data_IF_791148034914
#
_entry.id   IF_791148034914
#
_cell.length_a   1.000
_cell.length_b   1.000
_cell.length_c   1.000
_cell.angle_alpha   90.00
_cell.angle_beta   90.00
_cell.angle_gamma   90.00
#
_symmetry.space_group_name_H-M   'P 1'
#
loop_
_entity.id
_entity.type
_entity.pdbx_description
1 polymer ?
#
# COMPACT_ATOMS: atom_id res chain seq x y z
N UNK A 1 3.26 5.74 -8.29
CA UNK A 1 3.72 7.45 -7.32
C UNK A 1 2.79 6.74 -6.25
N UNK A 2 1.54 6.72 -6.23
CA UNK A 2 0.23 6.37 -4.93
C UNK A 2 0.92 5.47 -4.06
N UNK A 3 1.55 4.25 -4.52
CA UNK A 3 2.13 3.47 -3.42
C UNK A 3 3.24 4.11 -2.76
N UNK A 4 4.22 5.39 -3.06
CA UNK A 4 5.08 5.88 -2.24
C UNK A 4 4.76 6.64 -1.51
N UNK A 5 3.44 7.72 -1.90
CA UNK A 5 2.94 8.57 -1.20
C UNK A 5 1.85 7.41 -0.07
N UNK A 6 1.60 6.65 -0.02
CA UNK A 6 0.73 5.52 0.99
C UNK A 6 1.72 4.79 2.06
N UNK A 7 2.79 4.38 1.25
CA UNK A 7 4.03 3.96 2.35
C UNK A 7 4.91 5.18 3.34
N UNK A 8 5.31 6.16 2.40
CA UNK A 8 5.83 7.15 3.15
C UNK A 8 4.43 7.72 4.37
N UNK A 9 3.08 8.30 3.88
CA UNK A 9 2.72 8.09 5.08
C UNK A 9 2.52 7.56 6.12
N UNK A 10 2.44 6.23 5.94
CA UNK A 10 2.10 5.05 6.79
C UNK A 10 3.60 5.19 7.77
N UNK A 11 4.78 5.80 7.06
CA UNK A 11 5.75 5.34 7.64
C UNK A 11 5.31 6.66 8.80
N UNK A 12 5.13 8.06 8.68
CA UNK A 12 4.93 8.97 9.37
C UNK A 12 3.76 8.49 10.36
N UNK A 13 2.56 8.08 10.04
CA UNK A 13 2.07 7.44 10.99
C UNK A 13 2.19 6.88 12.24
N UNK A 14 3.17 5.83 11.47
CA UNK A 14 3.44 4.45 12.72
C UNK A 14 4.99 4.82 13.63
N UNK A 15 5.71 6.01 13.09
CA UNK A 15 6.57 6.70 13.50
C UNK A 15 7.22 8.19 13.41
N UNK A 16 6.59 8.89 13.79
CA UNK A 16 6.42 10.19 13.97
C UNK A 16 7.27 10.86 14.88
N UNK A 17 7.37 10.43 15.90
CA UNK A 17 7.84 10.74 17.14
C UNK A 17 9.25 10.39 16.65
N UNK A 18 9.61 9.26 16.36
CA UNK A 18 11.57 8.92 15.45
C UNK A 18 11.60 9.48 14.44
N UNK A 19 10.37 9.96 13.63
CA UNK A 19 11.31 11.09 12.31
C UNK A 19 11.35 12.31 12.92
N UNK A 20 10.11 12.62 13.92
CA UNK A 20 10.68 14.03 14.19
C UNK A 20 12.25 14.06 15.05
N UNK A 21 12.20 13.21 16.20
CA UNK A 21 13.80 13.09 16.74
C UNK A 21 14.97 13.53 15.46
N UNK A 22 14.56 12.67 14.47
CA UNK A 22 15.34 12.87 13.21
C UNK A 22 15.71 13.92 12.72
N UNK A 23 14.91 14.85 13.12
CA UNK A 23 14.36 16.57 12.64
C UNK A 23 13.84 16.02 10.86
N UNK A 24 13.97 15.33 10.57
CA UNK A 24 12.77 14.93 8.78
C UNK A 24 11.30 14.93 9.25
N UNK A 25 10.95 15.12 10.04
CA UNK A 25 9.24 15.36 9.81
C UNK A 25 8.93 16.40 8.60
N UNK A 26 9.26 17.39 8.54
CA UNK A 26 9.30 18.80 7.45
C UNK A 26 9.27 18.28 5.98
N UNK A 27 10.01 17.12 5.89
CA UNK A 27 10.91 16.67 4.79
C UNK A 27 9.75 15.55 3.98
N UNK A 28 9.55 14.89 4.87
CA UNK A 28 8.83 13.66 4.66
C UNK A 28 7.34 14.26 4.32
N UNK A 29 6.97 15.19 4.69
CA UNK A 29 5.52 15.75 4.54
C UNK A 29 5.56 16.49 3.55
N UNK A 30 6.94 17.61 3.23
CA UNK A 30 6.90 17.86 2.10
C UNK A 30 6.87 16.70 1.00
N UNK A 31 7.30 16.08 0.99
CA UNK A 31 7.36 14.84 -0.30
C UNK A 31 5.94 13.79 -0.59
N UNK A 32 5.32 13.71 0.52
CA UNK A 32 3.42 13.41 0.78
C UNK A 32 3.06 14.42 0.06
N UNK A 33 3.06 15.75 0.82
CA UNK A 33 2.52 16.84 -0.32
C UNK A 33 3.07 16.88 -1.90
N UNK A 34 3.72 16.92 -2.10
CA UNK A 34 4.37 16.83 -3.42
C UNK A 34 3.48 15.75 -4.49
N UNK A 35 3.68 14.16 -4.15
CA UNK A 35 3.09 13.41 -4.20
C UNK A 35 1.13 13.07 -4.31
N UNK A 36 1.16 13.75 -3.37
CA UNK A 36 -0.40 13.93 -2.87
C UNK A 36 -1.18 15.51 -3.80
N UNK A 37 -0.52 16.12 -4.63
CA UNK A 37 -0.83 17.42 -5.56
C UNK A 37 -1.34 16.71 -6.68
N UNK A 38 0.04 15.71 -7.11
CA UNK A 38 -0.32 15.15 -8.46
C UNK A 38 -1.12 14.25 -8.65
N UNK A 39 -1.67 13.36 -6.87
CA UNK A 39 -2.98 12.95 -7.35
C UNK A 39 -4.21 13.58 -7.61
N UNK A 40 -4.18 14.43 -6.56
CA UNK A 40 -5.60 15.49 -6.80
C UNK A 40 -5.82 16.31 -8.11
N UNK A 41 -4.61 16.85 -8.98
CA UNK A 41 -5.09 16.91 -10.18
C UNK A 41 -5.03 16.30 -11.31
N UNK A 42 -4.60 15.15 -10.81
CA UNK A 42 -4.60 13.57 -11.69
C UNK A 42 -6.36 13.43 -11.78
N UNK A 43 -7.27 13.65 -10.88
CA UNK A 43 -8.62 13.31 -10.30
C UNK A 43 -9.56 14.16 -10.44
N UNK A 44 -9.78 14.62 -12.11
CA UNK A 44 -10.44 15.64 -12.12
C UNK A 44 -11.71 15.61 -12.53
N UNK A 45 -12.30 14.56 -12.36
CA UNK A 45 -13.86 14.76 -11.63
C UNK A 45 -14.02 13.35 -11.36
N UNK A 46 -15.18 13.18 -10.56
CA UNK A 46 -15.71 12.15 -9.57
C UNK A 46 -15.68 10.31 -10.13
N UNK A 47 -15.72 10.25 -11.64
CA UNK A 47 -15.31 9.19 -12.53
C UNK A 47 -14.03 9.39 -13.54
N UNK A 48 -13.17 10.37 -13.17
CA UNK A 48 -12.04 10.39 -14.35
C UNK A 48 -10.88 10.38 -13.32
N UNK A 49 -9.68 10.12 -13.63
CA UNK A 49 -8.57 9.87 -13.12
C UNK A 49 -7.24 9.85 -14.13
N UNK A 50 -6.19 10.65 -14.65
CA UNK A 50 -5.39 10.36 -15.19
C UNK A 50 -4.60 9.88 -14.66
N UNK A 51 -4.16 8.88 -15.55
CA UNK A 51 -2.89 7.50 -14.67
C UNK A 51 -1.90 7.76 -15.32
N UNK A 52 -1.31 8.14 -16.56
CA UNK A 52 0.20 8.63 -17.45
C UNK A 52 0.31 9.71 -17.66
N UNK A 53 1.45 10.34 -18.34
CA UNK A 53 1.40 11.31 -18.95
C UNK A 53 3.06 11.46 -19.19
N UNK A 54 3.13 10.95 -21.00
CA UNK A 54 3.54 10.41 -21.52
C UNK A 54 3.54 9.08 -21.56
N UNK A 55 4.14 8.68 -23.34
CA UNK A 55 4.04 7.28 -24.17
C UNK A 55 4.94 6.27 -23.34
N UNK A 56 4.73 5.45 -22.63
CA UNK A 56 5.56 4.40 -21.90
C UNK A 56 7.00 4.49 -23.05
N UNK A 57 6.56 3.42 -24.60
CA UNK A 57 7.55 2.80 -25.07
C UNK A 57 8.43 3.91 -25.57
N UNK A 58 7.76 5.34 -26.03
CA UNK A 58 8.98 6.37 -25.94
C UNK A 58 9.70 6.74 -24.95
N UNK A 59 9.34 7.49 -23.98
CA UNK A 59 10.37 7.65 -22.90
C UNK A 59 11.11 6.14 -22.54
N UNK A 60 11.21 5.17 -22.48
CA UNK A 60 12.16 3.83 -22.27
C UNK A 60 12.90 3.76 -23.49
N UNK A 61 12.50 4.70 -24.61
CA UNK A 61 13.82 4.89 -25.71
C UNK A 61 14.25 6.03 -25.71
N UNK A 62 13.94 6.83 -24.39
CA UNK A 62 14.33 8.27 -24.51
C UNK A 62 15.60 7.91 -23.52
N UNK A 63 16.58 8.13 -23.52
CA UNK A 63 17.82 8.36 -22.20
C UNK A 63 18.41 9.38 -22.38
N UNK A 64 17.61 10.18 -21.85
CA UNK A 64 18.04 11.94 -21.84
C UNK A 64 17.62 11.70 -20.46
N UNK A 65 18.39 13.07 -20.18
CA UNK A 65 17.79 14.02 -18.56
C UNK A 65 16.16 14.51 -18.82
N UNK A 66 15.73 14.65 -17.65
CA UNK A 66 14.29 14.94 -17.78
C UNK A 66 13.89 16.36 -18.36
N UNK A 67 15.08 17.20 -17.91
CA UNK A 67 15.11 18.69 -18.32
C UNK A 67 14.83 18.55 -20.03
N UNK A 68 15.81 17.68 -20.91
CA UNK A 68 16.08 17.88 -21.85
C UNK A 68 15.01 17.08 -22.79
N UNK A 69 13.98 15.87 -22.08
CA UNK A 69 13.33 14.91 -22.78
C UNK A 69 12.36 15.96 -23.57
N UNK A 70 12.14 15.37 -24.91
CA UNK A 70 11.20 16.07 -25.98
C UNK A 70 9.95 15.22 -26.37
N UNK A 71 10.07 14.08 -25.53
CA UNK A 71 9.56 13.08 -26.19
C UNK A 71 7.29 13.64 -26.01
N UNK A 72 6.94 13.35 -26.16
CA UNK A 72 5.15 13.53 -26.39
C UNK A 72 4.83 13.28 -24.84
N UNK A 73 3.98 14.70 -24.49
CA UNK A 73 3.38 14.32 -22.99
C UNK A 73 1.82 14.00 -23.33
N UNK A 74 1.65 12.58 -23.98
CA UNK A 74 0.48 12.29 -23.88
C UNK A 74 -0.42 11.68 -22.52
N UNK A 75 -1.54 12.23 -22.48
CA UNK A 75 -2.25 12.14 -21.51
C UNK A 75 -3.15 10.43 -21.61
N UNK A 76 -3.05 10.25 -20.81
CA UNK A 76 -3.64 8.32 -20.35
C UNK A 76 -4.82 8.73 -18.88
N UNK A 77 -5.58 7.94 -19.30
CA UNK A 77 -6.64 8.15 -17.82
C UNK A 77 -7.85 7.19 -17.76
N UNK A 78 -7.97 6.90 -16.90
CA UNK A 78 -9.25 5.76 -16.90
C UNK A 78 -10.90 6.57 -16.61
N UNK A 79 -12.03 6.25 -16.81
CA UNK A 79 -13.26 6.86 -16.41
C UNK A 79 -14.45 5.29 -15.91
N UNK A 80 -15.28 5.90 -15.92
CA UNK A 80 -16.51 4.62 -15.90
C UNK A 80 -17.02 3.75 -16.86
N UNK A 81 -16.25 4.29 -18.36
CA UNK A 81 -16.64 3.37 -19.21
C UNK A 81 -15.18 2.63 -19.85
N UNK A 82 -14.22 2.99 -19.23
CA UNK A 82 -12.81 2.75 -19.59
C UNK A 82 -12.07 2.68 -17.93
N UNK A 83 -12.46 1.43 -17.37
CA UNK A 83 -12.19 1.65 -15.71
C UNK A 83 -11.22 1.01 -15.39
N UNK A 84 -10.58 1.26 -14.24
CA UNK A 84 -8.82 1.25 -13.53
C UNK A 84 -8.85 1.02 -11.93
N UNK A 85 -9.70 -0.07 -11.70
CA UNK A 85 -10.25 0.04 -10.56
C UNK A 85 -8.70 -0.08 -9.47
N UNK A 86 -8.19 -0.72 -9.83
CA UNK A 86 -6.59 -0.46 -9.06
C UNK A 86 -5.80 0.98 -8.89
N UNK A 87 -5.79 1.34 -10.03
CA UNK A 87 -5.22 2.38 -10.12
C UNK A 87 -5.97 3.46 -9.49
N UNK A 88 -7.58 3.68 -9.31
CA UNK A 88 -8.51 4.18 -8.73
C UNK A 88 -8.12 4.37 -7.20
N UNK A 89 -8.34 2.95 -6.56
CA UNK A 89 -8.27 2.01 -5.15
C UNK A 89 -6.73 2.53 -4.56
N UNK A 90 -5.87 2.25 -5.61
CA UNK A 90 -4.71 2.66 -5.11
C UNK A 90 -4.57 4.33 -4.69
N UNK A 91 -4.63 5.09 -5.79
CA UNK A 91 -4.76 6.86 -5.26
C UNK A 91 -5.62 7.12 -4.19
N UNK A 92 -6.64 6.65 -4.05
CA UNK A 92 -7.35 6.71 -2.90
C UNK A 92 -6.92 6.29 -1.61
N UNK A 93 -6.15 5.23 -1.49
CA UNK A 93 -5.58 4.99 -0.26
C UNK A 93 -4.54 5.79 -0.45
N UNK A 94 -3.92 6.50 -1.26
CA UNK A 94 -2.64 7.44 -0.90
C UNK A 94 -3.11 8.63 -0.28
N UNK A 95 -4.04 8.96 -0.77
CA UNK A 95 -5.26 10.14 -0.12
C UNK A 95 -5.67 9.87 1.10
N UNK A 96 -6.29 8.99 1.66
CA UNK A 96 -6.67 8.49 2.85
C UNK A 96 -5.74 8.53 3.65
N UNK A 97 -4.45 8.41 3.88
CA UNK A 97 -3.16 7.64 4.11
C UNK A 97 -2.71 9.18 4.68
N UNK A 98 -2.37 10.30 3.34
CA UNK A 98 -1.79 11.46 3.57
C UNK A 98 -2.73 12.10 4.74
N UNK A 99 -3.89 12.25 4.06
CA UNK A 99 -5.01 13.19 5.18
C UNK A 99 -5.15 12.96 6.61
N UNK A 100 -4.34 11.65 7.15
CA UNK A 100 -4.20 11.50 8.08
C UNK A 100 -2.99 12.33 8.90
N UNK A 101 -1.67 12.49 7.91
CA UNK A 101 -0.38 13.05 7.99
C UNK A 101 -0.69 14.36 7.90
N UNK A 102 -1.84 14.75 7.48
CA UNK A 102 -2.31 16.57 7.54
C UNK A 102 -3.43 16.88 8.22
N UNK A 103 -3.57 16.45 9.14
CA UNK A 103 -4.74 16.55 10.03
C UNK A 103 -4.98 17.24 10.83
N UNK A 104 -3.73 17.35 11.92
CA UNK A 104 -2.94 18.34 12.99
C UNK A 104 -2.46 19.88 12.15
N UNK A 105 -1.68 19.42 10.98
CA UNK A 105 -0.26 20.45 10.61
C UNK A 105 -1.61 21.04 9.53
N UNK A 106 -2.55 20.69 8.57
CA UNK A 106 -3.55 21.33 7.62
C UNK A 106 -4.48 20.88 7.46
N UNK A 107 -5.18 21.22 8.20
CA UNK A 107 -6.80 20.15 8.99
C UNK A 107 -7.70 20.43 7.00
N UNK A 108 -7.43 21.71 6.45
CA UNK A 108 -8.31 22.32 5.46
C UNK A 108 -7.49 20.86 4.20
N UNK A 109 -6.44 21.09 3.75
CA UNK A 109 -6.04 20.00 3.55
C UNK A 109 -6.11 18.68 3.65
N UNK A 110 -5.86 18.13 4.59
CA UNK A 110 -6.61 16.87 5.23
C UNK A 110 -8.03 16.66 4.86
N UNK A 111 -8.92 17.72 4.82
CA UNK A 111 -10.25 17.59 4.52
C UNK A 111 -10.38 17.40 2.83
N UNK A 112 -9.54 18.15 2.09
CA UNK A 112 -9.76 17.93 0.81
C UNK A 112 -9.27 16.44 0.25
N UNK A 113 -7.88 15.92 0.69
CA UNK A 113 -7.30 14.71 0.29
C UNK A 113 -8.51 13.58 0.47
N UNK A 114 -9.17 13.69 1.96
CA UNK A 114 -10.56 12.44 2.54
C UNK A 114 -11.30 12.55 1.43
N UNK A 115 -11.72 13.65 1.32
CA UNK A 115 -12.78 13.78 0.36
C UNK A 115 -12.21 13.21 -1.20
N UNK A 116 -11.93 13.34 -1.90
CA UNK A 116 -11.15 13.02 -2.74
C UNK A 116 -10.59 11.48 -3.06
N UNK A 117 -10.54 11.11 -1.69
CA UNK A 117 -10.20 9.53 -1.43
C UNK A 117 -12.01 9.04 -1.60
N UNK A 118 -12.48 9.17 -1.06
CA UNK A 118 -13.65 8.76 -1.02
C UNK A 118 -14.19 8.74 -2.40
N UNK A 119 -14.47 9.42 -3.14
CA UNK A 119 -14.71 9.87 -4.55
C UNK A 119 -14.25 8.92 -5.50
N UNK A 120 -12.60 8.38 -5.34
CA UNK A 120 -12.08 7.79 -6.09
C UNK A 120 -12.49 6.16 -5.52
N UNK A 121 -12.58 5.64 -4.28
CA UNK A 121 -13.04 4.34 -3.98
C UNK A 121 -14.20 4.14 -4.31
N UNK A 122 -15.43 4.97 -4.37
CA UNK A 122 -16.43 4.76 -5.36
C UNK A 122 -16.43 4.52 -6.62
N UNK A 123 -15.46 5.35 -7.30
CA UNK A 123 -15.71 5.27 -8.37
C UNK A 123 -14.80 3.63 -8.77
N UNK A 124 -13.64 3.23 -7.88
CA UNK A 124 -13.13 2.12 -8.43
C UNK A 124 -14.09 0.59 -8.28
N UNK A 125 -15.21 1.18 -6.87
CA UNK A 125 -15.64 0.21 -6.78
C UNK A 125 -17.01 0.15 -7.41
N UNK A 126 -17.31 1.11 -7.90
CA UNK A 126 -18.85 0.89 -8.95
C UNK A 126 -17.92 0.74 -10.36
N UNK A 127 -17.11 1.17 -11.29
CA UNK A 127 -16.87 0.71 -11.92
C UNK A 127 -15.63 -0.28 -12.27
N UNK A 128 -15.41 -1.26 -11.95
CA UNK A 128 -14.71 -2.32 -11.78
C UNK A 128 -13.86 -3.01 -13.29
N UNK A 129 -12.61 -2.98 -13.32
CA UNK A 129 -12.03 -3.42 -13.96
C UNK A 129 -10.69 -3.11 -13.92
N UNK A 130 -9.75 -3.95 -14.68
CA UNK A 130 -8.02 -3.73 -14.77
C UNK A 130 -7.39 -2.29 -15.83
N UNK A 131 -6.71 -1.79 -14.83
CA UNK A 131 -6.09 -0.83 -16.31
C UNK A 131 -4.72 -1.70 -16.83
N UNK A 132 -4.68 -1.71 -18.10
CA UNK A 132 -3.70 -2.23 -18.82
C UNK A 132 -3.07 -1.79 -19.54
N UNK A 133 -3.30 -0.30 -19.66
CA UNK A 133 -2.56 0.58 -20.99
C UNK A 133 -1.22 1.01 -20.51
N UNK A 134 -0.50 0.56 -19.19
CA UNK A 134 0.58 0.91 -18.71
C UNK A 134 1.29 -0.17 -19.40
N UNK A 135 1.17 -1.20 -19.55
CA UNK A 135 1.56 -2.80 -19.85
C UNK A 135 2.63 -2.09 -21.26
N UNK A 136 4.10 -3.19 -21.24
CA UNK A 136 4.45 -4.43 -20.16
C UNK A 136 5.30 -3.79 -18.68
N UNK A 137 4.99 -2.64 -18.73
CA UNK A 137 6.05 -1.93 -17.77
C UNK A 137 5.07 -2.06 -16.35
N UNK A 138 4.00 -1.47 -16.10
CA UNK A 138 3.18 -1.61 -14.96
C UNK A 138 1.48 -1.96 -15.40
N UNK A 139 1.74 -3.31 -15.19
CA UNK A 139 0.52 -4.46 -15.98
C UNK A 139 0.05 -4.46 -14.32
N UNK A 140 -1.26 -4.74 -14.46
CA UNK A 140 -2.01 -5.03 -13.14
C UNK A 140 -1.92 -6.80 -12.98
N UNK A 141 -1.39 -7.29 -12.24
CA UNK A 141 -1.07 -9.02 -12.43
C UNK A 141 -1.48 -9.69 -10.95
N UNK A 142 -2.07 -8.46 -10.13
CA UNK A 142 -2.70 -8.87 -8.90
C UNK A 142 -4.16 -8.79 -8.99
N UNK A 143 -4.74 -8.04 -10.34
CA UNK A 143 -6.38 -7.76 -10.38
C UNK A 143 -6.05 -6.26 -9.62
N UNK A 144 -7.09 -6.08 -8.92
CA UNK A 144 -7.36 -4.61 -8.51
C UNK A 144 -8.95 -5.36 -7.20
N UNK A 145 -8.68 -6.27 -6.25
CA UNK A 145 -9.35 -6.71 -5.02
C UNK A 145 -8.52 -6.11 -3.67
N UNK A 146 -7.07 -6.54 -4.34
CA UNK A 146 -6.08 -5.81 -3.11
C UNK A 146 -6.26 -4.72 -3.01
N UNK A 147 -6.14 -3.54 -4.02
CA UNK A 147 -6.10 -2.28 -3.67
C UNK A 147 -7.64 -1.68 -2.82
N UNK A 148 -8.68 -2.41 -3.90
CA UNK A 148 -9.64 -2.12 -3.02
C UNK A 148 -10.44 -2.12 -1.30
N UNK A 149 -9.82 -3.70 -1.26
CA UNK A 149 -9.39 -3.69 0.44
C UNK A 149 -7.95 -2.88 0.94
N UNK A 150 -7.43 -2.15 0.33
CA UNK A 150 -5.76 -1.88 1.10
C UNK A 150 -6.67 -0.33 0.90
N UNK A 151 -7.88 0.24 0.02
CA UNK A 151 -8.42 1.67 0.17
C UNK A 151 -9.07 1.84 0.87
N UNK A 152 -9.82 0.78 1.29
CA UNK A 152 -11.06 0.43 2.43
C UNK A 152 -10.37 0.58 3.55
N UNK A 153 -9.56 -0.29 4.10
CA UNK A 153 -8.69 0.17 4.98
C UNK A 153 -7.96 1.56 5.77
N UNK A 154 -7.16 2.42 4.39
CA UNK A 154 -6.94 3.32 5.16
C UNK A 154 -7.92 4.36 4.97
N UNK A 155 -9.05 4.12 4.49
CA UNK A 155 -10.54 5.08 4.14
C UNK A 155 -10.87 4.82 5.99
N UNK A 156 -11.00 3.51 6.05
CA UNK A 156 -11.39 3.10 7.73
C UNK A 156 -10.76 4.11 8.77
N UNK A 157 -9.06 3.77 8.42
CA UNK A 157 -7.73 4.38 9.54
C UNK A 157 -8.53 5.80 9.57
N UNK A 158 -8.41 6.48 9.00
CA UNK A 158 -8.92 8.18 8.02
C UNK A 158 -9.46 8.89 8.38
N UNK A 159 -11.51 7.99 8.34
CA UNK A 159 -12.36 8.71 8.71
C UNK A 159 -12.97 8.07 9.81
N UNK A 160 -13.12 6.80 10.68
CA UNK A 160 -13.23 6.24 11.39
C UNK A 160 -14.59 5.45 10.97
N UNK A 161 -15.32 5.31 10.08
CA UNK A 161 -16.40 4.92 9.30
C UNK A 161 -16.24 3.43 9.02
N UNK A 162 -17.12 3.08 9.90
CA UNK A 162 -17.44 1.34 9.74
C UNK A 162 -17.86 0.67 8.59
N UNK A 163 -18.45 1.43 7.83
CA UNK A 163 -19.04 0.80 6.32
C UNK A 163 -17.90 0.55 5.69
N UNK A 164 -16.29 1.04 5.71
CA UNK A 164 -15.08 0.37 4.89
C UNK A 164 -14.67 -0.99 5.64
N UNK A 165 -14.79 -0.55 7.16
CA UNK A 165 -14.44 -2.13 7.53
C UNK A 165 -15.52 -3.48 7.30
N UNK A 166 -16.63 -3.05 6.85
CA UNK A 166 -17.76 -3.93 6.59
C UNK A 166 -17.81 -4.10 5.12
N UNK A 167 -17.10 -3.49 4.23
CA UNK A 167 -16.41 -3.80 2.82
C UNK A 167 -15.58 -4.76 2.99
N UNK A 168 -15.18 -4.66 3.99
CA UNK A 168 -13.43 -5.64 3.79
C UNK A 168 -14.34 -6.47 4.01
N UNK A 169 -14.50 -7.18 5.23
CA UNK A 169 -15.59 -7.92 5.67
C UNK A 169 -16.27 -9.40 5.22
N UNK A 170 -16.96 -8.11 3.91
CA UNK A 170 -18.18 -8.88 3.17
C UNK A 170 -17.53 -9.32 2.06
N UNK A 171 -16.04 -9.15 1.26
CA UNK A 171 -15.46 -9.37 0.77
C UNK A 171 -14.28 -10.58 0.71
N UNK A 172 -15.17 -11.81 1.45
CA UNK A 172 -14.48 -13.00 1.93
C UNK A 172 -13.54 -13.56 1.03
N UNK A 173 -13.90 -13.70 -0.40
CA UNK A 173 -12.72 -14.21 -1.12
C UNK A 173 -11.58 -13.83 -1.43
N UNK A 174 -11.62 -12.49 -1.45
CA UNK A 174 -10.54 -11.81 -1.46
C UNK A 174 -9.34 -11.81 -0.46
N UNK A 175 -9.34 -12.27 0.51
CA UNK A 175 -7.89 -12.27 1.34
C UNK A 175 -7.25 -13.84 1.09
N UNK A 176 -5.61 -13.03 0.27
CA UNK A 176 -5.55 -14.69 0.21
C UNK A 176 -3.94 -14.58 0.99
N UNK A 177 -3.06 -15.14 1.10
CA UNK A 177 -1.82 -15.84 1.41
C UNK A 177 -0.59 -15.18 0.51
N UNK A 178 0.07 -14.19 0.53
CA UNK A 178 1.19 -13.71 -0.26
C UNK A 178 2.13 -13.66 0.27
N UNK A 179 3.70 -14.13 -0.66
CA UNK A 179 4.72 -13.33 -0.14
C UNK A 179 6.07 -12.23 -0.48
N UNK A 180 4.99 -11.32 -1.16
CA UNK A 180 5.30 -10.06 -1.53
C UNK A 180 4.20 -8.95 -0.79
N UNK A 181 5.06 -7.52 -0.95
CA UNK A 181 3.90 -6.32 -0.57
C UNK A 181 4.87 -5.45 -1.58
N UNK A 182 3.89 -4.58 -2.83
CA UNK A 182 4.64 -4.31 -3.98
C UNK A 182 3.54 -2.90 -4.56
N UNK A 183 4.16 -1.98 -5.36
CA UNK A 183 3.06 -1.49 -6.45
C UNK A 183 1.98 -2.26 -6.72
N UNK A 184 1.97 -3.02 -7.06
CA UNK A 184 1.17 -4.24 -7.97
C UNK A 184 0.61 -5.16 -6.51
N UNK A 185 0.85 -5.65 -5.86
CA UNK A 185 0.11 -6.63 -4.73
C UNK A 185 0.18 -5.75 -3.28
N UNK A 186 -0.97 -5.45 -2.80
CA UNK A 186 -1.16 -4.69 -1.57
C UNK A 186 -1.97 -5.52 -0.61
N UNK A 187 -2.30 -7.18 -0.51
CA UNK A 187 -2.58 -7.50 0.13
C UNK A 187 -2.12 -7.73 1.76
N UNK A 188 -0.61 -8.05 1.70
CA UNK A 188 -0.08 -7.77 2.56
C UNK A 188 -0.44 -6.39 3.93
N UNK A 189 0.17 -5.27 3.35
CA UNK A 189 -0.39 -4.17 4.04
C UNK A 189 -1.99 -4.08 4.37
N UNK A 190 -2.60 -4.14 3.28
CA UNK A 190 -4.27 -4.27 3.76
C UNK A 190 -4.06 -5.17 4.87
N UNK A 191 -4.14 -6.65 4.36
CA UNK A 191 -4.09 -7.51 6.23
C UNK A 191 -3.50 -6.97 7.38
N UNK A 192 -1.98 -6.54 7.34
CA UNK A 192 -1.78 -5.59 8.48
C UNK A 192 -2.76 -4.84 9.17
N UNK A 193 -3.30 -3.63 8.57
CA UNK A 193 -4.22 -2.96 9.14
C UNK A 193 -5.28 -3.35 9.55
N UNK A 194 -6.03 -4.42 8.38
CA UNK A 194 -7.17 -4.94 8.87
C UNK A 194 -6.99 -5.75 10.25
N UNK A 195 -6.06 -6.68 10.51
CA UNK A 195 -5.38 -7.57 11.76
C UNK A 195 -5.44 -6.55 12.89
N UNK A 196 -4.73 -5.53 12.27
CA UNK A 196 -4.83 -4.20 13.97
C UNK A 196 -6.00 -4.59 14.20
N UNK A 197 -7.10 -4.18 13.54
CA UNK A 197 -8.74 -3.83 13.57
C UNK A 197 -9.35 -5.03 14.53
N UNK A 198 -8.77 -6.31 14.17
CA UNK A 198 -9.13 -7.65 14.35
C UNK A 198 -8.82 -7.67 15.89
N UNK A 199 -7.52 -7.47 16.30
CA UNK A 199 -6.78 -7.55 17.68
C UNK A 199 -7.60 -6.31 18.45
N UNK A 200 -8.15 -5.77 18.36
CA UNK A 200 -9.25 -4.54 18.77
C UNK A 200 -10.29 -5.14 19.12
N UNK A 201 -10.64 -6.71 18.75
CA UNK A 201 -12.06 -7.41 18.84
C UNK A 201 -12.62 -6.82 17.38
N UNK A 202 -12.29 -7.02 16.41
CA UNK A 202 -13.52 -6.72 15.43
C UNK A 202 -13.00 -8.19 14.77
N UNK A 203 -14.32 -9.22 15.22
CA UNK A 203 -13.97 -10.10 15.16
C UNK A 203 -13.85 -11.09 13.59
N UNK A 204 -14.97 -10.32 13.00
CA UNK A 204 -15.34 -10.97 11.57
C UNK A 204 -13.95 -10.19 10.54
N UNK A 205 -12.63 -9.76 11.08
CA UNK A 205 -11.84 -9.91 9.98
C UNK A 205 -10.57 -10.82 10.67
N UNK A 206 -10.71 -11.80 11.15
CA UNK A 206 -10.01 -12.97 11.34
C UNK A 206 -9.25 -13.23 10.45
N UNK A 207 -9.66 -13.35 9.18
CA UNK A 207 -8.97 -13.64 7.93
C UNK A 207 -7.62 -12.69 7.88
N UNK A 208 -7.63 -11.88 8.18
CA UNK A 208 -7.20 -10.54 7.80
C UNK A 208 -5.52 -10.93 9.00
N UNK A 209 -6.15 -11.48 9.89
CA UNK A 209 -4.59 -11.92 11.04
C UNK A 209 -4.28 -12.82 10.46
N UNK A 210 -4.81 -13.81 9.62
CA UNK A 210 -4.10 -15.03 9.64
C UNK A 210 -3.81 -14.52 8.43
N UNK A 211 -3.87 -14.18 7.25
CA UNK A 211 -3.53 -13.25 6.09
C UNK A 211 -1.90 -13.21 6.25
N UNK A 212 -2.11 -11.73 7.74
CA UNK A 212 -0.56 -10.74 7.97
C UNK A 212 -0.04 -11.99 8.63
N UNK A 213 -0.34 -13.10 9.65
CA UNK A 213 0.79 -14.07 10.24
C UNK A 213 1.44 -14.67 8.91
N UNK A 214 0.66 -15.37 7.83
CA UNK A 214 1.28 -16.25 6.49
C UNK A 214 2.31 -15.33 6.22
N UNK A 215 1.96 -13.97 6.04
CA UNK A 215 2.97 -13.20 4.72
C UNK A 215 4.47 -13.13 5.95
N UNK A 216 4.65 -13.08 7.08
CA UNK A 216 5.45 -13.13 8.34
C UNK A 216 6.11 -14.34 8.18
N UNK A 217 5.12 -15.61 8.17
CA UNK A 217 5.74 -17.02 7.52
C UNK A 217 6.27 -17.10 6.69
N UNK A 218 5.60 -16.71 5.50
CA UNK A 218 6.49 -16.67 4.28
C UNK A 218 7.76 -16.03 3.93
N UNK A 219 8.22 -15.03 5.33
CA UNK A 219 9.91 -14.21 5.14
C UNK A 219 10.48 -15.36 6.21
N UNK A 220 9.89 -16.08 7.11
CA UNK A 220 10.64 -16.62 8.18
C UNK A 220 11.52 -17.93 7.83
N UNK A 221 12.66 -18.31 7.98
CA UNK A 221 13.21 -19.40 7.28
C UNK A 221 12.43 -20.68 8.01
N UNK A 222 12.65 -21.34 7.26
CA UNK A 222 12.08 -22.81 7.15
C UNK A 222 10.91 -23.33 7.69
N UNK A 223 9.82 -22.02 7.59
CA UNK A 223 8.32 -22.11 8.27
C UNK A 223 7.44 -22.18 7.47
N UNK A 224 7.25 -22.27 6.03
CA UNK A 224 6.17 -22.54 5.17
C UNK A 224 6.53 -23.01 4.08
N UNK A 225 5.70 -23.52 3.09
CA UNK A 225 5.64 -23.93 1.83
C UNK A 225 5.65 -22.66 0.94
N UNK A 226 5.14 -21.66 1.46
CA UNK A 226 5.49 -20.34 0.76
C UNK A 226 7.02 -19.38 0.92
N UNK A 227 7.61 -20.38 1.56
CA UNK A 227 8.76 -19.47 1.96
C UNK A 227 9.95 -18.70 1.09
N UNK A 228 10.20 -17.21 0.81
CA UNK A 228 10.99 -16.60 0.14
C UNK A 228 12.68 -17.22 0.29
N UNK A 229 13.33 -17.38 -0.83
CA UNK A 229 14.69 -17.82 -1.13
C UNK A 229 15.58 -16.67 0.06
N UNK A 230 16.55 -16.84 0.44
CA UNK A 230 18.01 -15.80 0.71
C UNK A 230 18.81 -15.97 -0.55
N UNK A 231 19.26 -14.77 -0.41
CA UNK A 231 20.54 -14.62 -1.66
C UNK A 231 21.60 -15.84 -0.24
N UNK A 232 23.09 -15.79 -0.91
CA UNK A 232 24.03 -16.69 -0.02
C UNK A 232 24.24 -15.83 1.27
N UNK A 233 24.29 -14.04 1.25
CA UNK A 233 24.43 -12.89 2.49
C UNK A 233 23.44 -13.07 3.32
N UNK A 234 22.40 -13.39 3.27
CA UNK A 234 21.15 -14.00 3.82
C UNK A 234 20.03 -12.73 3.78
N UNK A 235 20.20 -11.56 2.27
CA UNK A 235 19.02 -11.24 1.82
C UNK A 235 18.15 -12.11 1.55
N UNK A 236 16.63 -11.35 1.91
CA UNK A 236 15.51 -11.77 1.18
C UNK A 236 15.27 -11.32 -0.46
N UNK A 237 15.50 -13.14 -1.16
CA UNK A 237 15.40 -12.78 -2.61
C UNK A 237 13.68 -13.36 -3.31
N UNK A 238 13.04 -11.78 -3.54
CA UNK A 238 11.56 -12.21 -3.93
C UNK A 238 11.42 -11.88 -4.99
N UNK A 239 12.06 -11.22 -5.74
CA UNK A 239 12.27 -10.96 -7.34
C UNK A 239 13.52 -10.78 -8.24
N UNK A 240 13.96 -11.12 -9.34
CA UNK A 240 14.92 -11.20 -9.93
C UNK A 240 15.56 -9.38 -10.24
N UNK A 241 14.50 -8.95 -10.33
CA UNK A 241 15.19 -7.44 -10.40
C UNK A 241 14.08 -6.24 -9.43
N UNK A 242 14.57 -5.73 -9.46
CA UNK A 242 14.35 -4.34 -8.55
C UNK A 242 13.98 -4.84 -6.90
N UNK A 243 14.83 -6.01 -6.67
CA UNK A 243 14.34 -6.53 -5.19
C UNK A 243 14.12 -6.06 -3.85
N UNK A 244 15.42 -4.85 -3.76
CA UNK A 244 15.31 -3.98 -2.68
C UNK A 244 13.88 -3.41 -2.68
N UNK A 245 13.10 -3.14 -3.65
CA UNK A 245 11.41 -2.68 -3.42
C UNK A 245 11.07 -3.55 -2.54
N UNK A 246 10.96 -5.38 -3.11
CA UNK A 246 9.90 -5.89 -2.34
C UNK A 246 10.57 -6.01 -0.78
N UNK A 247 12.07 -6.07 -0.69
CA UNK A 247 12.67 -6.41 1.04
C UNK A 247 12.73 -5.51 1.41
N UNK A 248 12.68 -4.08 1.46
CA UNK A 248 12.48 -3.19 1.94
C UNK A 248 10.42 -2.53 2.53
N UNK A 249 9.61 -2.91 1.58
CA UNK A 249 8.46 -2.82 1.90
C UNK A 249 8.01 -4.19 3.16
N UNK A 250 8.55 -5.28 2.61
CA UNK A 250 8.27 -6.55 3.17
C UNK A 250 9.10 -6.06 5.12
N UNK A 251 10.42 -5.51 4.57
CA UNK A 251 10.78 -4.95 6.43
C UNK A 251 9.87 -3.96 6.86
N UNK A 252 9.10 -3.14 6.12
CA UNK A 252 8.19 -2.31 7.13
C UNK A 252 7.25 -2.89 7.16
N UNK A 253 6.66 -4.02 6.58
CA UNK A 253 5.52 -4.47 7.03
C UNK A 253 5.88 -5.63 8.85
N UNK A 254 6.79 -5.97 8.47
CA UNK A 254 7.84 -6.46 9.66
C UNK A 254 7.26 -5.82 10.98
N UNK A 255 8.09 -4.73 10.61
CA UNK A 255 8.54 -3.81 11.51
C UNK A 255 6.59 -2.83 12.28
N UNK A 256 5.81 -2.82 11.39
CA UNK A 256 4.56 -2.28 11.91
C UNK A 256 3.88 -3.24 12.36
N UNK A 257 3.62 -4.57 11.85
CA UNK A 257 3.32 -5.88 12.19
C UNK A 257 3.48 -5.88 13.85
N UNK A 258 5.07 -6.18 13.79
CA UNK A 258 5.48 -6.76 15.58
C UNK A 258 5.16 -5.67 16.50
N UNK A 259 4.78 -3.42 15.88
CA UNK A 259 4.65 -3.02 16.91
C UNK A 259 3.03 -3.15 16.92
N UNK A 260 2.22 -3.59 16.20
CA UNK A 260 0.90 -4.04 16.62
C UNK A 260 0.46 -5.21 16.94
N UNK A 261 1.30 -6.72 17.04
CA UNK A 261 1.66 -7.10 18.19
C UNK A 261 1.76 -7.04 19.31
N UNK A 262 2.77 -6.16 19.55
CA UNK A 262 3.70 -5.95 20.72
C UNK A 262 2.12 -5.31 21.28
N UNK A 263 1.24 -4.27 21.25
CA UNK A 263 0.66 -3.52 21.49
C UNK A 263 -0.65 -4.16 21.57
N UNK A 264 -0.97 -5.07 21.03
CA UNK A 264 -2.06 -6.45 21.57
C UNK A 264 -1.97 -7.39 22.46
N UNK A 265 -0.52 -7.24 23.18
CA UNK A 265 -0.24 -8.19 23.97
C UNK A 265 0.18 -10.23 23.52
N UNK A 266 -0.10 -9.79 22.08
CA UNK A 266 0.45 -11.00 21.32
C UNK A 266 2.11 -10.78 21.24
N UNK A 267 2.84 -12.50 21.62
CA UNK A 267 4.43 -12.80 22.25
C UNK A 267 4.85 -12.95 20.37
N UNK A 268 4.10 -13.25 19.54
CA UNK A 268 4.72 -13.80 17.91
C UNK A 268 4.00 -14.39 17.82
N UNK A 269 4.41 -14.65 16.41
CA UNK A 269 3.58 -15.87 15.48
C UNK A 269 3.61 -16.63 14.88
N UNK A 270 2.78 -18.14 15.22
CA UNK A 270 2.99 -19.38 15.06
C UNK A 270 2.99 -19.62 13.46
N UNK A 271 3.99 -20.08 12.94
CA UNK A 271 4.26 -20.98 11.40
C UNK A 271 4.55 -22.48 11.85
N UNK A 272 3.36 -23.00 11.22
CA UNK A 272 3.13 -24.03 11.60
C UNK A 272 3.53 -25.00 12.89
N UNK A 273 4.51 -25.62 12.72
CA UNK A 273 5.03 -26.31 14.29
C UNK A 273 5.68 -25.44 14.88
N UNK A 274 6.51 -24.36 14.40
CA UNK A 274 7.35 -23.19 14.46
C UNK A 274 6.84 -21.98 15.07
N UNK A 275 7.13 -21.16 16.40
CA UNK A 275 7.01 -19.97 17.23
C UNK A 275 8.10 -19.39 16.71
N UNK A 276 7.62 -17.82 16.13
CA UNK A 276 8.61 -17.19 16.18
C UNK A 276 8.18 -15.39 16.92
N UNK A 277 9.06 -15.36 17.48
CA UNK A 277 8.92 -14.20 19.30
C UNK A 277 8.87 -13.19 17.93
N UNK A 278 8.26 -11.93 18.50
CA UNK A 278 8.59 -10.67 18.14
C UNK A 278 9.99 -9.88 18.01
N UNK A 279 11.14 -10.62 18.79
CA UNK A 279 12.17 -10.49 18.48
C UNK A 279 13.23 -10.93 17.67
N UNK A 280 13.06 -11.97 17.55
CA UNK A 280 13.31 -13.07 16.08
C UNK A 280 12.65 -12.54 14.69
N UNK A 281 11.61 -12.47 14.75
CA UNK A 281 10.55 -10.98 13.25
C UNK A 281 11.33 -10.02 13.45
N UNK A 282 11.99 -9.03 14.47
CA UNK A 282 12.94 -8.26 13.97
C UNK A 282 14.22 -8.06 13.54
N UNK A 283 14.77 -9.90 14.13
CA UNK A 283 16.21 -9.61 13.91
C UNK A 283 16.51 -10.41 12.05
N UNK A 284 15.45 -10.82 12.09
CA UNK A 284 15.60 -10.57 10.11
C UNK A 284 16.18 -9.44 10.07
N UNK A 285 15.68 -8.47 10.14
CA UNK A 285 15.60 -7.08 9.79
C UNK A 285 17.11 -6.36 9.44
N UNK A 286 18.06 -6.99 10.21
CA UNK A 286 19.80 -7.00 10.72
C UNK A 286 20.63 -7.73 9.92
#
# INVERSE_FOLDING_TARGET
>A
MAFSVSLLSWAVTEYQTEISAANQLGHIRSAIRWGAEYLLRAHTSSTTLYTQVGDANRDHQCWERPEDMDTPRTLYKITSSSPGSEVAAEAAAALAAASIVFKVADSKYSDRLLRHSKLLFEFADKFRGSYQGSCPFYCSYSGYQDELLWAAAWLYKASGDNSYLNYAASNDGWSQAVSEFSWDNKFAGAQTLLAKEFLKGKTNLAKYKTGADSFVCALMPGSSSLQIKTTPGGLLYIRDSSNLQYVTSSSMILLIYSKILISAGVRGVQCGSKDFSITTIKEILE
#
